data_IF_424633771119
#
_entry.id   IF_424633771119
#
_cell.length_a   1.000
_cell.length_b   1.000
_cell.length_c   1.000
_cell.angle_alpha   90.00
_cell.angle_beta   90.00
_cell.angle_gamma   90.00
#
_symmetry.space_group_name_H-M   'P 1'
#
loop_
_entity.id
_entity.type
_entity.pdbx_description
1 polymer ?
#
# COMPACT_ATOMS: atom_id res chain seq x y z
N UNK A 1 -7.19 -59.76 -30.54
CA UNK A 1 -5.19 -59.36 -30.86
C UNK A 1 -5.43 -59.43 -32.57
N UNK A 2 -4.97 -58.37 -32.83
CA UNK A 2 -4.10 -58.12 -34.32
C UNK A 2 -4.76 -56.79 -35.13
N UNK A 3 -3.40 -56.08 -35.19
CA UNK A 3 -3.60 -54.43 -35.88
C UNK A 3 -3.76 -54.78 -37.15
N UNK A 4 -4.76 -54.37 -37.89
CA UNK A 4 -4.96 -53.08 -39.07
C UNK A 4 -3.57 -51.98 -39.18
N UNK A 5 -3.12 -52.35 -40.57
CA UNK A 5 -2.30 -51.24 -41.01
C UNK A 5 -2.78 -50.82 -41.75
N UNK A 6 -2.55 -49.08 -41.81
CA UNK A 6 -3.03 -48.08 -42.95
C UNK A 6 -1.95 -46.71 -43.26
N UNK A 7 -0.91 -46.60 -44.17
CA UNK A 7 -0.44 -45.69 -44.52
C UNK A 7 -1.12 -44.71 -44.72
N UNK A 8 -0.79 -42.99 -45.12
CA UNK A 8 -1.21 -42.01 -45.79
C UNK A 8 -1.99 -40.94 -44.82
N UNK A 9 -2.04 -39.94 -44.98
CA UNK A 9 -1.27 -38.93 -45.92
C UNK A 9 -0.94 -37.34 -45.01
N UNK A 10 -0.08 -36.90 -46.25
CA UNK A 10 0.08 -35.22 -45.64
C UNK A 10 -0.81 -34.25 -45.88
N UNK A 11 -0.29 -32.83 -45.59
CA UNK A 11 -1.06 -31.89 -45.70
C UNK A 11 -2.09 -31.45 -44.40
N UNK A 12 -1.77 -30.13 -43.52
CA UNK A 12 -2.53 -29.22 -43.92
C UNK A 12 -1.94 -28.14 -42.94
N UNK A 13 -1.69 -27.53 -43.99
CA UNK A 13 -1.88 -25.48 -43.16
C UNK A 13 -2.45 -24.90 -42.20
N UNK A 14 -2.47 -24.32 -41.10
CA UNK A 14 -3.98 -23.82 -40.60
C UNK A 14 -3.22 -22.77 -39.81
N UNK A 15 -2.71 -21.26 -40.49
CA UNK A 15 -2.69 -20.31 -39.70
C UNK A 15 -4.22 -19.71 -38.93
N UNK A 16 -3.85 -19.96 -37.00
CA UNK A 16 -4.66 -19.36 -36.40
C UNK A 16 -4.31 -18.45 -35.42
N UNK A 17 -4.16 -17.39 -36.23
CA UNK A 17 -3.62 -15.79 -35.76
C UNK A 17 -4.45 -16.34 -33.66
N UNK A 18 -4.61 -16.51 -32.92
CA UNK A 18 -4.84 -15.49 -31.55
C UNK A 18 -3.90 -14.40 -31.52
N UNK A 19 -4.35 -13.22 -31.97
CA UNK A 19 -4.20 -11.59 -31.18
C UNK A 19 -3.75 -12.06 -29.24
N UNK A 20 -2.26 -12.21 -29.36
CA UNK A 20 -2.39 -12.25 -28.00
C UNK A 20 -2.12 -10.46 -27.64
N UNK A 21 -3.71 -10.81 -26.77
CA UNK A 21 -3.92 -9.61 -26.09
C UNK A 21 -2.81 -8.92 -25.06
N UNK A 22 -1.70 -8.25 -25.35
CA UNK A 22 -0.79 -7.89 -24.58
C UNK A 22 -1.61 -7.05 -23.18
N UNK A 23 -1.97 -7.62 -22.28
CA UNK A 23 -1.89 -7.03 -21.63
C UNK A 23 -0.64 -6.00 -20.70
N UNK A 24 -0.21 -5.09 -21.15
CA UNK A 24 0.56 -4.26 -19.84
C UNK A 24 0.55 -4.73 -18.37
N UNK A 25 0.79 -5.73 -18.00
CA UNK A 25 1.30 -6.05 -16.39
C UNK A 25 2.02 -4.79 -16.45
N UNK A 26 1.42 -3.95 -15.72
CA UNK A 26 2.22 -2.63 -15.16
C UNK A 26 2.88 -3.54 -14.00
N UNK A 27 4.05 -3.42 -14.08
CA UNK A 27 4.74 -3.79 -12.98
C UNK A 27 4.33 -2.91 -11.85
N UNK A 28 4.15 -2.75 -10.65
CA UNK A 28 4.35 -2.03 -9.41
C UNK A 28 5.65 -1.96 -9.35
N UNK A 29 6.18 -0.94 -9.83
CA UNK A 29 7.94 -1.17 -9.29
C UNK A 29 7.92 -1.42 -7.89
N UNK A 30 8.74 -2.54 -7.45
CA UNK A 30 8.15 -2.87 -5.98
C UNK A 30 10.01 -1.90 -5.76
N UNK A 31 9.26 -0.79 -4.63
CA UNK A 31 9.75 0.26 -4.34
C UNK A 31 10.35 -0.23 -3.36
N UNK A 32 11.79 -0.61 -3.60
CA UNK A 32 13.09 -1.02 -2.33
C UNK A 32 13.28 0.43 -1.22
N UNK A 33 12.26 0.71 -0.61
CA UNK A 33 12.18 1.98 0.09
C UNK A 33 12.75 1.87 1.67
N UNK A 34 13.15 0.68 1.94
CA UNK A 34 12.63 -0.10 3.36
C UNK A 34 14.04 0.24 3.63
N UNK A 35 14.26 1.02 4.92
CA UNK A 35 15.67 1.65 5.31
C UNK A 35 15.68 3.09 5.34
N UNK A 36 15.11 3.50 4.02
CA UNK A 36 15.14 4.69 3.74
C UNK A 36 13.99 5.75 4.52
N UNK A 37 14.63 6.43 5.38
CA UNK A 37 13.57 7.64 6.30
C UNK A 37 12.51 8.39 4.83
N UNK A 38 11.38 8.62 5.40
CA UNK A 38 10.67 9.20 4.56
C UNK A 38 10.49 10.58 4.61
N UNK A 39 10.48 11.48 3.68
CA UNK A 39 10.88 12.65 3.36
C UNK A 39 9.08 13.18 3.69
N UNK A 40 9.27 14.81 3.96
CA UNK A 40 8.03 15.03 4.43
C UNK A 40 7.37 15.48 2.86
N UNK A 41 8.11 15.99 1.77
CA UNK A 41 7.56 15.72 0.35
C UNK A 41 6.56 14.56 0.41
N UNK A 42 7.90 13.07 0.18
CA UNK A 42 6.75 12.21 -0.13
C UNK A 42 5.87 11.86 0.29
N UNK A 43 5.73 12.28 1.91
CA UNK A 43 4.91 11.64 2.99
C UNK A 43 3.12 12.84 2.49
N UNK A 44 3.50 13.97 1.80
CA UNK A 44 2.22 14.96 2.06
C UNK A 44 0.81 14.04 1.00
N UNK A 45 0.07 14.16 1.32
CA UNK A 45 -1.08 14.18 0.87
C UNK A 45 -2.16 13.94 1.69
N UNK A 46 -3.30 12.96 0.93
CA UNK A 46 -4.12 12.04 1.60
C UNK A 46 -3.75 10.42 1.78
N UNK A 47 -4.38 9.96 2.65
CA UNK A 47 -3.68 8.51 3.27
C UNK A 47 -4.89 7.81 3.98
N UNK A 48 -5.63 6.29 3.09
CA UNK A 48 -6.48 6.16 3.83
C UNK A 48 -5.90 4.53 4.81
N UNK A 49 -6.65 5.45 5.80
CA UNK A 49 -6.65 3.93 6.70
C UNK A 49 -7.59 3.11 6.82
N UNK A 50 -6.66 1.83 6.66
CA UNK A 50 -7.20 -0.09 6.37
C UNK A 50 -7.38 -0.53 7.45
N UNK A 51 -7.93 -1.23 7.92
CA UNK A 51 -8.26 -2.51 8.37
C UNK A 51 -8.80 -3.50 8.43
N UNK A 52 -8.19 -5.23 7.86
CA UNK A 52 -8.98 -6.35 7.85
C UNK A 52 -9.63 -6.56 6.85
N UNK A 53 -9.19 -5.63 5.80
CA UNK A 53 -9.51 -5.04 4.57
C UNK A 53 -10.91 -4.07 3.97
N UNK A 54 -10.66 -3.25 4.87
CA UNK A 54 -12.04 -2.49 5.24
C UNK A 54 -11.30 -1.22 5.53
N UNK A 55 -11.64 0.16 4.50
CA UNK A 55 -11.39 1.47 4.72
C UNK A 55 -12.26 1.89 6.02
N UNK A 56 -11.25 2.71 6.86
CA UNK A 56 -11.48 3.10 7.59
C UNK A 56 -11.90 4.71 8.23
N UNK A 57 -10.90 5.31 7.65
CA UNK A 57 -10.88 6.90 7.44
C UNK A 57 -9.90 7.41 6.69
N UNK A 58 -9.33 8.57 6.65
CA UNK A 58 -8.74 9.31 5.68
C UNK A 58 -7.90 9.72 6.31
N UNK A 59 -6.22 10.21 6.80
CA UNK A 59 -5.32 11.33 6.73
C UNK A 59 -5.32 11.96 6.08
N UNK A 60 -4.99 13.06 6.55
CA UNK A 60 -4.14 14.23 5.61
C UNK A 60 -2.98 14.54 6.06
N UNK A 61 -1.73 13.86 5.71
CA UNK A 61 -0.58 14.35 6.33
C UNK A 61 0.06 15.48 5.24
N UNK A 62 0.72 16.59 5.90
CA UNK A 62 0.95 17.77 5.50
C UNK A 62 3.18 17.47 5.59
N UNK A 63 3.42 18.08 4.74
CA UNK A 63 4.99 18.23 4.40
C UNK A 63 5.51 19.76 5.60
N UNK A 64 4.54 20.52 5.71
CA UNK A 64 4.35 21.38 7.04
C UNK A 64 4.98 21.03 8.35
N UNK A 65 5.73 21.94 8.81
CA UNK A 65 5.90 21.56 10.54
C UNK A 65 5.69 21.74 11.29
N UNK A 66 4.56 21.37 12.23
CA UNK A 66 4.23 21.29 13.61
C UNK A 66 4.18 20.73 14.65
N UNK A 67 4.42 21.21 15.62
CA UNK A 67 4.89 20.96 17.01
C UNK A 67 5.95 20.20 16.95
N UNK A 68 6.52 19.05 17.83
CA UNK A 68 7.49 18.23 17.66
C UNK A 68 7.60 17.41 16.25
N UNK A 69 6.55 17.56 14.96
CA UNK A 69 6.70 16.69 13.81
C UNK A 69 6.09 17.42 12.76
N UNK A 70 5.60 16.73 11.82
CA UNK A 70 4.81 17.36 11.00
C UNK A 70 2.97 17.05 10.37
N UNK A 71 2.08 18.32 9.97
CA UNK A 71 0.93 18.13 10.29
C UNK A 71 0.21 17.27 10.03
N UNK A 72 -0.60 16.41 10.88
CA UNK A 72 -1.80 15.55 10.58
C UNK A 72 -3.38 16.08 10.73
N UNK A 73 -4.22 15.70 9.86
CA UNK A 73 -5.23 15.97 9.85
C UNK A 73 -6.17 14.88 9.55
N UNK A 74 -6.86 13.91 10.81
CA UNK A 74 -7.33 13.00 10.80
C UNK A 74 -9.12 12.94 11.03
N UNK A 75 -9.88 12.15 9.98
CA UNK A 75 -10.80 11.81 9.73
C UNK A 75 -11.18 11.11 11.01
N UNK A 76 -12.51 10.29 11.34
CA UNK A 76 -12.99 9.79 12.31
C UNK A 76 -12.23 7.98 12.26
N UNK A 77 -11.41 7.73 13.01
CA UNK A 77 -10.71 6.70 12.72
C UNK A 77 -11.01 5.51 14.17
N UNK A 78 -11.98 5.68 15.14
CA UNK A 78 -12.82 5.57 16.08
C UNK A 78 -11.13 4.71 16.92
N UNK A 79 -11.74 2.93 17.02
CA UNK A 79 -10.48 2.91 18.00
C UNK A 79 -9.15 2.13 17.45
N UNK A 80 -9.42 2.30 15.71
CA UNK A 80 -8.44 2.05 15.15
C UNK A 80 -7.23 2.45 15.38
N UNK A 81 -6.77 4.03 15.15
CA UNK A 81 -6.05 4.80 15.61
C UNK A 81 -6.61 5.58 17.09
N UNK A 82 -6.08 5.25 18.38
CA UNK A 82 -6.37 6.26 19.56
C UNK A 82 -5.87 7.14 19.83
N UNK A 83 -6.08 8.79 20.37
CA UNK A 83 -5.76 9.58 20.72
C UNK A 83 -5.52 10.19 19.93
N UNK A 84 -5.99 10.52 18.72
CA UNK A 84 -6.68 11.24 17.91
C UNK A 84 -4.90 12.35 17.64
N UNK A 85 -4.55 11.71 16.26
CA UNK A 85 -3.00 12.32 16.22
C UNK A 85 -3.18 13.75 15.48
N UNK A 86 -2.16 14.58 15.55
CA UNK A 86 -2.30 16.04 15.17
C UNK A 86 -0.68 16.10 14.48
N UNK A 87 0.36 15.06 14.97
CA UNK A 87 1.19 15.53 13.75
C UNK A 87 2.29 13.79 13.83
N UNK A 88 2.47 13.85 12.41
CA UNK A 88 3.82 12.99 12.42
C UNK A 88 5.23 13.11 12.30
N UNK A 89 5.55 12.07 12.38
CA UNK A 89 7.23 11.72 12.05
C UNK A 89 7.66 11.27 11.36
N UNK A 90 9.01 10.77 10.66
CA UNK A 90 9.54 9.99 10.13
C UNK A 90 10.75 9.30 10.99
N UNK A 91 10.52 7.93 11.20
CA UNK A 91 11.39 6.86 11.67
C UNK A 91 12.26 6.40 10.72
N UNK A 92 13.38 5.70 11.23
CA UNK A 92 14.41 5.18 10.63
C UNK A 92 13.68 3.82 9.42
N UNK A 93 13.16 3.74 9.84
CA UNK A 93 12.13 2.06 8.95
C UNK A 93 10.61 2.39 8.66
N UNK A 94 10.44 4.02 8.77
CA UNK A 94 8.84 4.10 8.66
C UNK A 94 8.63 6.00 9.45
N UNK A 95 7.55 5.45 9.36
CA UNK A 95 6.85 6.85 10.81
C UNK A 95 5.88 6.46 12.06
N UNK A 96 5.74 7.88 12.52
CA UNK A 96 4.96 7.18 13.71
C UNK A 96 3.83 9.13 14.15
N UNK A 97 2.46 8.40 14.06
CA UNK A 97 1.66 9.47 14.32
C UNK A 97 1.59 9.67 15.55
N UNK A 98 1.16 11.11 15.96
CA UNK A 98 1.76 11.83 17.46
C UNK A 98 0.82 12.00 18.15
N UNK A 99 0.05 12.72 18.86
CA UNK A 99 -0.66 12.61 20.10
C UNK A 99 -0.46 14.35 20.03
N UNK A 100 -1.25 15.51 20.35
CA UNK A 100 -1.43 16.61 20.80
C UNK A 100 -0.12 16.61 22.08
N UNK A 101 -0.06 15.51 23.39
CA UNK A 101 0.44 15.57 23.98
C UNK A 101 2.30 15.09 23.79
N UNK A 102 2.55 15.33 22.34
CA UNK A 102 4.13 14.35 22.36
C UNK A 102 4.53 13.21 22.28
N UNK A 103 3.27 12.68 22.78
CA UNK A 103 3.37 10.88 22.44
C UNK A 103 2.61 9.99 21.13
N UNK A 104 4.36 9.09 21.39
CA UNK A 104 3.43 8.20 19.84
C UNK A 104 2.00 7.41 19.93
N UNK A 105 1.43 7.65 19.38
CA UNK A 105 0.32 6.63 19.13
C UNK A 105 0.45 5.54 18.32
N UNK A 106 0.60 5.16 17.68
CA UNK A 106 0.91 4.64 16.25
C UNK A 106 2.64 4.44 15.73
N UNK A 107 3.26 3.80 15.53
CA UNK A 107 4.47 3.25 14.52
C UNK A 107 3.98 2.40 13.54
N UNK A 108 4.73 2.72 12.15
CA UNK A 108 4.27 2.19 11.02
C UNK A 108 5.38 2.05 9.84
N UNK A 109 6.16 1.13 9.50
CA UNK A 109 7.12 0.37 8.96
C UNK A 109 6.55 0.76 7.47
N UNK A 110 7.61 1.48 6.65
CA UNK A 110 7.48 1.37 5.57
C UNK A 110 7.84 0.13 4.35
N UNK A 111 6.65 -0.30 3.94
CA UNK A 111 6.48 -1.48 2.58
C UNK A 111 6.62 -0.85 1.39
N UNK A 112 6.49 0.26 0.95
CA UNK A 112 6.61 1.29 -0.26
C UNK A 112 6.40 2.53 -0.17
N UNK A 113 7.14 3.72 -1.21
CA UNK A 113 5.84 4.70 -1.19
C UNK A 113 4.49 4.98 -1.30
N UNK A 114 3.77 4.13 -0.99
CA UNK A 114 2.36 4.16 -1.02
C UNK A 114 2.11 2.95 -0.16
N UNK A 115 2.55 2.62 0.82
CA UNK A 115 2.34 1.59 1.71
C UNK A 115 2.75 1.67 3.33
N UNK A 116 2.66 1.70 4.15
CA UNK A 116 2.70 1.73 5.38
C UNK A 116 2.34 0.83 6.27
N UNK A 117 2.75 -0.48 7.27
CA UNK A 117 1.86 -1.22 7.73
C UNK A 117 2.58 -1.11 9.22
N UNK A 118 1.53 -1.17 10.30
CA UNK A 118 1.55 -1.52 11.43
C UNK A 118 0.91 -2.78 12.01
N UNK A 119 1.93 -3.38 12.39
CA UNK A 119 1.82 -4.91 13.35
C UNK A 119 0.91 -5.01 14.51
N UNK A 120 -0.43 -5.22 14.56
CA UNK A 120 -0.61 -5.04 16.38
C UNK A 120 -0.57 -6.94 17.01
N UNK A 121 -0.79 -6.82 18.49
CA UNK A 121 -0.50 -8.06 18.79
C UNK A 121 -1.59 -9.20 18.83
N UNK A 122 -3.01 -8.49 18.27
CA UNK A 122 -4.19 -9.15 17.55
C UNK A 122 -4.32 -10.07 16.11
N UNK A 123 -3.56 -9.75 15.72
CA UNK A 123 -2.64 -10.34 14.79
C UNK A 123 -3.02 -9.59 13.31
N UNK A 124 -4.09 -8.34 13.30
CA UNK A 124 -4.92 -7.67 12.21
C UNK A 124 -4.00 -6.15 12.10
N UNK A 125 -3.77 -6.32 11.27
CA UNK A 125 -2.82 -5.07 10.69
C UNK A 125 -3.53 -3.77 10.88
N UNK A 126 -2.96 -2.66 10.74
CA UNK A 126 -3.27 -1.76 10.20
C UNK A 126 -2.46 -1.13 9.25
N UNK A 127 -2.98 -0.59 7.69
CA UNK A 127 -1.91 -0.06 6.96
C UNK A 127 -2.92 1.44 6.51
N UNK A 128 -1.43 1.99 6.28
CA UNK A 128 -1.82 3.29 5.75
C UNK A 128 -1.51 3.40 4.25
N UNK A 129 -2.26 3.36 3.54
CA UNK A 129 -2.37 3.43 2.03
C UNK A 129 -2.45 5.03 1.31
N UNK A 130 -1.66 4.96 0.30
CA UNK A 130 -1.50 6.44 -0.38
C UNK A 130 -2.98 7.06 -0.97
N UNK A 131 -3.29 7.47 -1.16
CA UNK A 131 -5.22 8.41 -1.28
C UNK A 131 -6.07 8.10 -0.60
N UNK A 132 -7.12 8.87 -1.23
CA UNK A 132 -8.38 8.60 -0.06
C UNK A 132 -9.02 7.47 -1.29
N UNK A 133 -9.86 7.24 -0.45
CA UNK A 133 -10.76 6.13 -1.73
C UNK A 133 -11.30 6.11 -3.05
N UNK A 134 -11.15 5.76 -3.87
CA UNK A 134 -12.14 5.79 -4.96
C UNK A 134 -11.19 7.13 -5.81
N UNK A 135 -10.37 7.71 -5.73
CA UNK A 135 -9.31 8.51 -6.48
C UNK A 135 -8.71 8.00 -7.83
#
# INVERSE_FOLDING_TARGET
MKENAMRSTLIAAGLIGAGLVSYPFMAAAEDHEAGVPLTPAEAAGAWTVESGGHNICVLTLSGQKSGSGYGVKAGSCGDTIQGNPVAWQPTHDGMQLVGADGQAIIAFNRWSNSLFVSHRSSGVDIQLKRGAPGT
#
